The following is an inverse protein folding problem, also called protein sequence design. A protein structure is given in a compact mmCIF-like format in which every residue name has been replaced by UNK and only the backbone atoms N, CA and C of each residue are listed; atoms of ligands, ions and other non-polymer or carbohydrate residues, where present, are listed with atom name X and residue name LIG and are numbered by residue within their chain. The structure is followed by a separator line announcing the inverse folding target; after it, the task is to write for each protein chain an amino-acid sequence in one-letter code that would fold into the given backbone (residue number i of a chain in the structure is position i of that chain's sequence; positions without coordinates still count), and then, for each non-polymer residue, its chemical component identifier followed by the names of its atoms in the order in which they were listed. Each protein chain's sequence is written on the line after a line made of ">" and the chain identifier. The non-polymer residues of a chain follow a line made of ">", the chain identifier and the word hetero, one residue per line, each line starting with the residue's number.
data_IF_571892921728
#
_entry.id   IF_571892921728
#
_cell.length_a   1.000
_cell.length_b   1.000
_cell.length_c   1.000
_cell.angle_alpha   90.00
_cell.angle_beta   90.00
_cell.angle_gamma   90.00
#
_symmetry.space_group_name_H-M   'P 1'
#
loop_
_entity.id
_entity.type
_entity.pdbx_description
1 polymer ?
#
# COMPACT_ATOMS: atom_id res chain seq x y z
N UNK A 1 -25.99 -4.15 -22.34
CA UNK A 1 -24.64 -4.41 -23.40
C UNK A 1 -23.41 -4.12 -22.27
N UNK A 2 -22.02 -4.87 -22.60
CA UNK A 2 -21.02 -4.84 -22.03
C UNK A 2 -20.12 -4.05 -22.88
N UNK A 3 -19.75 -2.52 -22.30
CA UNK A 3 -19.20 -1.75 -22.90
C UNK A 3 -17.43 -2.31 -23.42
N UNK A 4 -17.18 -3.23 -24.50
CA UNK A 4 -15.58 -3.97 -24.24
C UNK A 4 -14.88 -2.14 -24.77
N UNK A 5 -14.21 -1.82 -24.02
CA UNK A 5 -13.65 -0.77 -24.33
C UNK A 5 -12.19 -0.76 -24.80
N UNK A 6 -12.04 -0.44 -26.35
CA UNK A 6 -10.89 -0.70 -26.88
C UNK A 6 -10.24 1.02 -26.12
N UNK A 7 -8.92 0.39 -25.40
CA UNK A 7 -7.51 1.58 -25.00
C UNK A 7 -7.52 2.24 -26.08
N UNK A 8 -7.09 3.56 -25.59
CA UNK A 8 -6.84 4.75 -26.56
C UNK A 8 -5.54 4.01 -27.24
N UNK A 9 -4.67 5.13 -27.71
CA UNK A 9 -3.12 4.52 -28.37
C UNK A 9 -2.29 5.08 -27.71
N UNK A 10 -2.90 6.14 -26.94
CA UNK A 10 -1.91 7.09 -25.77
C UNK A 10 -1.88 6.23 -24.24
N UNK A 11 -2.90 5.34 -24.54
CA UNK A 11 -2.75 4.57 -22.87
C UNK A 11 -1.81 4.62 -21.77
N UNK A 12 -0.68 4.16 -22.40
CA UNK A 12 0.64 3.87 -21.50
C UNK A 12 1.51 5.01 -21.21
N UNK A 13 2.04 6.17 -22.29
CA UNK A 13 2.34 7.24 -21.76
C UNK A 13 1.48 8.20 -20.61
N UNK A 14 0.24 8.22 -20.77
CA UNK A 14 -0.40 8.59 -19.44
C UNK A 14 -0.53 8.01 -18.68
N UNK A 15 -0.66 6.84 -18.20
CA UNK A 15 -0.13 5.64 -17.05
C UNK A 15 1.12 6.17 -16.46
N UNK A 16 2.19 6.35 -17.46
CA UNK A 16 3.61 6.43 -17.28
C UNK A 16 3.86 7.61 -16.36
N UNK A 17 3.00 8.96 -17.05
CA UNK A 17 3.20 10.22 -16.86
C UNK A 17 1.99 10.12 -15.40
N UNK A 18 1.20 10.04 -15.21
CA UNK A 18 0.90 9.78 -14.14
C UNK A 18 1.43 9.10 -12.76
N UNK A 19 1.70 8.05 -13.26
CA UNK A 19 2.09 7.13 -11.89
C UNK A 19 3.66 8.28 -11.64
N UNK A 20 4.33 8.82 -12.63
CA UNK A 20 5.66 9.53 -12.35
C UNK A 20 5.10 10.60 -11.69
N UNK A 21 4.21 11.14 -11.32
CA UNK A 21 3.60 12.44 -10.77
C UNK A 21 3.18 11.91 -9.40
N UNK A 22 2.82 11.14 -9.08
CA UNK A 22 2.27 10.45 -7.50
C UNK A 22 3.84 10.19 -6.64
N UNK A 23 3.62 11.22 -5.61
CA UNK A 23 4.69 11.24 -4.53
C UNK A 23 4.58 10.08 -3.63
N UNK A 24 3.69 9.56 -3.42
CA UNK A 24 2.89 8.16 -2.31
C UNK A 24 4.06 7.28 -3.38
N UNK A 25 4.13 7.18 -4.77
CA UNK A 25 4.47 5.86 -5.28
C UNK A 25 6.06 5.86 -4.89
N UNK A 26 6.71 7.30 -5.20
CA UNK A 26 8.30 6.95 -4.98
C UNK A 26 8.62 7.26 -3.43
N UNK A 27 8.01 7.69 -3.18
CA UNK A 27 7.86 7.53 -1.77
C UNK A 27 8.14 5.94 -0.62
N UNK A 28 7.57 5.30 -1.09
CA UNK A 28 7.22 3.63 -0.95
C UNK A 28 8.67 3.06 -2.31
N UNK A 29 9.03 3.93 -3.11
CA UNK A 29 9.86 3.06 -3.86
C UNK A 29 9.36 2.35 -4.72
N UNK A 30 8.27 2.35 -5.53
CA UNK A 30 7.22 1.55 -6.83
C UNK A 30 7.20 1.91 -7.73
N UNK A 31 7.39 1.00 -8.44
CA UNK A 31 8.09 1.15 -9.73
C UNK A 31 6.77 0.46 -10.90
N UNK A 32 6.48 1.22 -11.84
CA UNK A 32 5.89 0.35 -13.23
C UNK A 32 6.45 -0.90 -13.46
N UNK A 33 6.19 -2.26 -13.52
CA UNK A 33 6.70 -3.07 -14.24
C UNK A 33 5.70 -3.26 -15.66
N UNK A 34 4.46 -3.30 -15.69
CA UNK A 34 3.98 -3.40 -16.77
C UNK A 34 3.04 -2.91 -17.09
N UNK A 35 2.46 -1.81 -18.02
CA UNK A 35 1.58 -1.77 -18.65
C UNK A 35 0.81 -2.35 -19.68
N UNK A 36 -0.57 -2.63 -19.83
CA UNK A 36 -1.38 -2.91 -20.88
C UNK A 36 -3.19 -2.72 -20.99
N UNK A 37 -3.43 -2.88 -21.89
CA UNK A 37 -5.21 -2.50 -21.44
C UNK A 37 -5.87 -3.37 -21.22
N UNK A 38 -6.31 -2.53 -20.09
CA UNK A 38 -6.79 -3.56 -18.96
C UNK A 38 -5.95 -4.65 -17.69
N UNK A 39 -4.26 -4.21 -17.52
CA UNK A 39 -3.67 -4.86 -17.13
C UNK A 39 -2.47 -3.62 -16.43
N UNK A 40 -2.18 -3.93 -14.95
CA UNK A 40 -1.12 -3.16 -14.76
C UNK A 40 -0.13 -3.93 -13.65
N UNK A 41 1.09 -3.63 -14.01
CA UNK A 41 1.86 -4.38 -12.75
C UNK A 41 2.81 -3.40 -11.97
N UNK A 42 2.93 -2.87 -11.08
CA UNK A 42 3.53 -2.53 -9.90
C UNK A 42 4.72 -3.41 -8.88
N UNK A 43 6.17 -3.37 -8.90
CA UNK A 43 7.22 -3.83 -8.39
C UNK A 43 7.29 -2.85 -7.26
N UNK A 44 7.94 -3.14 -6.33
CA UNK A 44 8.43 -3.06 -4.83
C UNK A 44 9.68 -3.49 -4.02
N UNK A 45 10.66 -2.89 -4.00
CA UNK A 45 11.61 -3.48 -3.56
C UNK A 45 11.06 -3.67 -1.53
N UNK A 46 11.73 -4.82 -1.28
CA UNK A 46 11.66 -4.72 0.60
C UNK A 46 12.33 -3.43 0.91
N UNK A 47 11.98 -2.89 1.80
CA UNK A 47 12.23 -1.58 2.89
C UNK A 47 11.96 -1.41 4.11
N UNK A 48 13.07 -1.36 5.57
CA UNK A 48 12.54 -1.75 6.22
C UNK A 48 11.53 -0.67 6.98
N UNK A 49 11.91 0.39 5.90
CA UNK A 49 10.77 1.56 7.10
C UNK A 49 9.24 1.79 5.85
N UNK A 50 9.17 0.59 5.88
CA UNK A 50 7.50 0.38 4.95
C UNK A 50 6.76 -1.51 6.27
N UNK A 51 7.51 -0.98 7.08
CA UNK A 51 7.38 -2.56 7.43
C UNK A 51 6.47 -1.73 9.00
N UNK A 52 5.70 -3.13 9.18
CA UNK A 52 4.99 -2.80 10.85
C UNK A 52 6.10 -3.64 12.19
N UNK A 53 5.65 -3.94 13.47
CA UNK A 53 6.35 -3.94 14.28
C UNK A 53 7.19 -4.81 14.26
N UNK A 54 6.45 -6.01 13.14
CA UNK A 54 7.49 -7.71 13.55
C UNK A 54 8.65 -7.57 11.81
N UNK A 55 8.64 -6.25 11.39
CA UNK A 55 9.66 -6.60 10.25
C UNK A 55 8.97 -7.31 8.78
N UNK A 56 7.70 -6.74 9.01
CA UNK A 56 7.31 -7.41 7.31
C UNK A 56 6.22 -6.17 6.83
N UNK A 57 6.11 -6.23 5.24
CA UNK A 57 5.57 -5.27 4.92
C UNK A 57 4.19 -4.81 5.50
N UNK A 58 3.83 -3.35 5.79
CA UNK A 58 2.67 -2.64 6.53
C UNK A 58 1.86 -3.10 5.75
N UNK A 59 0.38 -3.82 6.11
CA UNK A 59 -0.60 -3.83 5.33
C UNK A 59 -1.10 -2.47 4.65
N UNK A 60 -1.12 -1.36 5.11
CA UNK A 60 -1.49 0.05 4.42
C UNK A 60 -0.41 0.37 3.41
N UNK A 61 0.86 -0.59 3.56
CA UNK A 61 1.37 0.01 1.88
C UNK A 61 0.74 -1.01 1.01
N UNK A 62 0.74 -2.12 1.31
CA UNK A 62 0.14 -3.44 0.25
C UNK A 62 -1.19 -2.86 -0.16
N UNK A 63 -2.11 -2.01 0.51
CA UNK A 63 -2.88 -1.62 -0.32
C UNK A 63 -2.73 -0.58 -0.97
N UNK A 64 -2.12 0.34 -0.38
CA UNK A 64 -1.95 1.83 -1.36
C UNK A 64 -1.07 1.35 -2.80
N UNK A 65 -0.52 0.24 -2.39
CA UNK A 65 0.59 -0.62 -4.06
C UNK A 65 -0.66 -1.30 -5.28
N UNK A 66 -1.54 -1.90 -4.22
CA UNK A 66 -2.56 -2.46 -4.73
C UNK A 66 -3.54 -1.64 -5.69
N UNK A 67 -4.48 -0.47 -4.46
CA UNK A 67 -4.82 0.19 -5.12
C UNK A 67 -4.53 1.24 -6.75
N UNK A 68 -3.25 1.30 -6.88
CA UNK A 68 -2.66 2.05 -7.35
C UNK A 68 -2.68 1.45 -8.82
N UNK A 69 -2.65 -0.21 -8.41
CA UNK A 69 -2.27 -0.97 -9.67
C UNK A 69 -3.25 -1.41 -10.51
N UNK A 70 -4.82 -1.63 -9.34
CA UNK A 70 -6.19 -1.62 -9.66
C UNK A 70 -6.72 -0.10 -10.92
N UNK A 71 -6.14 1.34 -10.01
CA UNK A 71 -6.52 2.18 -10.36
C UNK A 71 -6.01 2.57 -11.90
N UNK A 72 -4.64 1.83 -12.01
CA UNK A 72 -4.11 1.82 -13.24
C UNK A 72 -4.56 1.62 -14.40
N UNK A 73 -5.26 0.52 -13.87
CA UNK A 73 -5.77 -1.02 -15.00
C UNK A 73 -7.14 -0.35 -15.43
N UNK A 74 -7.63 0.43 -14.50
CA UNK A 74 -8.55 1.15 -15.05
C UNK A 74 -8.32 2.21 -15.83
N UNK A 75 -7.69 2.61 -15.74
CA UNK A 75 -7.29 3.83 -16.49
C UNK A 75 -6.84 3.88 -17.69
N UNK A 76 -6.22 2.50 -18.11
CA UNK A 76 -5.93 2.55 -19.69
C UNK A 76 -7.05 2.37 -19.97
N UNK A 77 -7.79 1.85 -20.21
CA UNK A 77 -9.32 1.45 -21.01
C UNK A 77 -10.54 3.05 -20.63
N UNK A 78 -10.02 3.81 -19.95
CA UNK A 78 -10.81 5.37 -20.05
C UNK A 78 -10.15 6.36 -21.27
N UNK A 79 -10.90 7.11 -21.60
CA UNK A 79 -10.83 8.22 -23.02
C UNK A 79 -9.28 8.96 -22.55
N UNK A 80 -9.12 9.53 -23.45
CA UNK A 80 -7.65 10.03 -22.98
C UNK A 80 -7.95 11.64 -22.11
N UNK A 81 -8.94 12.33 -21.87
CA UNK A 81 -9.91 13.39 -21.20
C UNK A 81 -10.17 12.93 -19.82
N UNK A 82 -10.29 11.70 -19.12
CA UNK A 82 -10.20 11.30 -18.14
C UNK A 82 -9.34 10.86 -17.56
N UNK A 83 -10.06 10.91 -16.04
CA UNK A 83 -8.96 10.64 -14.80
C UNK A 83 -9.89 9.29 -14.27
N UNK A 84 -9.06 8.77 -13.56
CA UNK A 84 -9.52 7.63 -12.50
C UNK A 84 -9.60 8.18 -11.39
N UNK A 85 -10.56 7.80 -10.25
CA UNK A 85 -10.85 8.16 -9.00
C UNK A 85 -11.56 6.95 -8.54
N UNK A 86 -10.98 6.24 -7.54
CA UNK A 86 -11.08 5.10 -6.51
C UNK A 86 -12.17 5.77 -5.31
N UNK A 87 -13.40 4.75 -5.79
CA UNK A 87 -14.30 4.80 -5.35
C UNK A 87 -14.17 4.09 -3.40
N UNK A 88 -14.16 2.84 -3.70
CA UNK A 88 -13.72 2.19 -2.93
C UNK A 88 -12.73 1.17 -3.26
N UNK A 89 -12.48 0.09 -2.49
CA UNK A 89 -11.61 -1.07 -2.38
C UNK A 89 -12.05 -1.75 -1.02
N UNK A 90 -11.71 -3.38 -1.39
CA UNK A 90 -12.12 -4.20 0.03
C UNK A 90 -10.32 -4.89 -0.41
N UNK A 91 -9.92 -5.11 0.43
CA UNK A 91 -8.02 -5.97 0.35
C UNK A 91 -8.68 -7.24 1.73
N UNK A 92 -8.00 -8.40 1.17
CA UNK A 92 -7.80 -9.54 2.03
C UNK A 92 -6.75 -9.72 2.23
N UNK A 93 -5.97 -10.02 3.49
CA UNK A 93 -4.94 -10.11 3.67
C UNK A 93 -4.26 -11.84 3.99
N UNK A 94 -3.68 -12.64 3.15
CA UNK A 94 -3.72 -13.86 2.89
C UNK A 94 -2.39 -14.74 3.52
N UNK A 95 -1.54 -13.93 3.26
CA UNK A 95 -0.56 -14.50 4.29
C UNK A 95 0.30 -12.97 4.48
N UNK A 96 1.66 -13.36 5.67
CA UNK A 96 2.47 -11.96 5.68
C UNK A 96 3.30 -11.42 4.68
N UNK A 97 3.46 -10.46 4.43
CA UNK A 97 4.03 -9.73 3.44
C UNK A 97 5.85 -10.02 3.87
N UNK A 98 6.27 -11.08 3.49
CA UNK A 98 7.86 -11.33 3.69
C UNK A 98 8.26 -12.17 2.13
N UNK A 99 9.27 -11.09 1.87
CA UNK A 99 9.87 -11.33 0.83
C UNK A 99 11.05 -10.27 0.57
N UNK A 100 11.60 -10.15 -0.65
CA UNK A 100 12.90 -9.35 -0.85
C UNK A 100 12.20 -8.17 -1.93
N UNK A 101 11.25 -9.11 -2.74
CA UNK A 101 10.32 -7.62 -3.52
C UNK A 101 9.11 -8.09 -3.29
N UNK A 102 8.29 -7.67 -3.97
CA UNK A 102 6.83 -7.46 -4.26
C UNK A 102 6.25 -6.90 -5.24
N UNK A 103 5.42 -7.84 -5.71
CA UNK A 103 4.62 -7.38 -7.19
C UNK A 103 3.22 -7.31 -7.05
N UNK A 104 2.61 -6.43 -7.62
CA UNK A 104 0.92 -5.84 -7.09
C UNK A 104 0.62 -5.98 -8.67
N UNK A 105 -0.24 -6.48 -9.03
CA UNK A 105 -1.26 -6.56 -10.20
C UNK A 105 -2.02 -6.41 -10.22
N UNK A 106 -2.69 -5.18 -10.92
CA UNK A 106 -4.78 -4.74 -10.94
C UNK A 106 -4.71 -5.14 -12.46
N UNK A 107 -6.47 -5.52 -12.74
CA UNK A 107 -6.78 -6.00 -13.62
C UNK A 107 -8.25 -6.00 -13.46
N UNK A 108 -8.59 -5.54 -14.98
CA UNK A 108 -9.95 -4.66 -14.80
C UNK A 108 -11.03 -5.66 -15.40
N UNK A 109 -11.85 -6.66 -13.94
CA UNK A 109 -12.55 -7.23 -13.56
C UNK A 109 -14.21 -7.31 -14.81
N UNK A 110 -14.36 -5.88 -14.65
CA UNK A 110 -15.66 -5.11 -15.43
C UNK A 110 -15.43 -3.40 -15.46
N UNK A 111 -15.09 -3.62 -17.54
CA UNK A 111 -15.26 -2.06 -17.97
C UNK A 111 -16.47 -1.29 -18.05
N UNK A 112 -16.68 -0.24 -17.65
CA UNK A 112 -17.65 0.74 -18.03
C UNK A 112 -17.42 1.82 -18.02
N UNK A 113 -18.62 2.60 -18.07
CA UNK A 113 -18.20 4.07 -18.83
C UNK A 113 -18.13 5.18 -17.77
N UNK A 114 -18.90 4.64 -16.60
CA UNK A 114 -18.88 5.88 -15.32
C UNK A 114 -17.90 5.29 -13.61
N UNK A 115 -18.51 3.84 -13.85
CA UNK A 115 -17.74 2.91 -12.96
C UNK A 115 -16.96 1.66 -13.72
N UNK A 116 -15.92 1.34 -12.95
CA UNK A 116 -15.24 0.37 -13.81
C UNK A 116 -15.19 -0.95 -12.07
N UNK A 117 -14.91 -1.72 -12.54
CA UNK A 117 -14.06 -2.95 -11.51
C UNK A 117 -13.21 -3.57 -11.99
N UNK A 118 -12.20 -3.00 -11.05
CA UNK A 118 -10.88 -3.76 -10.91
C UNK A 118 -10.35 -5.22 -9.72
N UNK A 119 -10.14 -6.23 -10.14
CA UNK A 119 -9.34 -6.93 -8.90
C UNK A 119 -7.63 -6.42 -8.77
N UNK A 120 -7.18 -7.49 -7.76
CA UNK A 120 -5.80 -7.10 -7.70
C UNK A 120 -5.52 -8.12 -6.86
N UNK A 121 -3.73 -8.51 -7.06
CA UNK A 121 -3.11 -9.70 -6.64
C UNK A 121 -2.16 -9.25 -5.86
N UNK A 122 -1.47 -9.31 -4.91
CA UNK A 122 -0.25 -8.88 -4.72
C UNK A 122 0.58 -10.40 -3.68
N UNK A 123 1.92 -9.77 -4.03
CA UNK A 123 2.59 -11.33 -4.31
C UNK A 123 3.87 -10.98 -3.79
N UNK A 124 4.33 -11.52 -2.41
CA UNK A 124 5.97 -11.39 -1.91
C UNK A 124 6.66 -12.70 -2.72
N UNK A 125 7.90 -12.11 -3.09
CA UNK A 125 8.92 -12.82 -4.19
C UNK A 125 10.13 -12.94 -2.91
N UNK A 126 10.56 -13.67 -3.33
CA UNK A 126 12.35 -14.17 -2.75
C UNK A 126 12.56 -15.40 -3.72
N UNK A 127 14.34 -15.32 -3.77
CA UNK A 127 15.19 -16.26 -4.67
C UNK A 127 14.45 -17.81 -5.06
N UNK A 128 13.66 -18.32 -4.10
CA UNK A 128 12.70 -19.50 -4.12
C UNK A 128 11.64 -19.72 -4.21
N UNK A 129 10.73 -18.55 -3.83
CA UNK A 129 9.26 -18.68 -3.94
C UNK A 129 8.67 -17.38 -4.30
N UNK A 130 7.32 -17.90 -5.14
CA UNK A 130 6.52 -16.30 -5.39
C UNK A 130 4.95 -16.87 -3.87
N UNK A 131 5.15 -16.00 -3.64
CA UNK A 131 3.49 -16.31 -2.75
C UNK A 131 2.53 -15.23 -2.27
N UNK A 132 1.55 -15.54 -2.63
CA UNK A 132 -0.05 -14.50 -3.01
C UNK A 132 -0.15 -14.35 -1.46
N UNK A 133 0.02 -12.65 -0.99
CA UNK A 133 0.12 -12.13 0.28
C UNK A 133 -1.05 -11.47 -0.16
N UNK A 134 -2.29 -11.20 -0.57
CA UNK A 134 -2.90 -10.47 -0.61
C UNK A 134 -3.95 -10.00 -1.78
N UNK A 135 -5.23 -9.89 -1.70
CA UNK A 135 -6.39 -9.84 -2.74
C UNK A 135 -6.75 -8.91 -3.37
N UNK A 136 -7.28 -7.86 -3.76
CA UNK A 136 -8.06 -6.78 -3.39
C UNK A 136 -9.73 -6.71 -4.85
N UNK A 137 -10.42 -6.52 -4.31
CA UNK A 137 -11.71 -5.85 -5.79
C UNK A 137 -11.50 -4.81 -5.54
N UNK A 138 -11.66 -3.57 -5.84
CA UNK A 138 -11.95 -1.94 -6.20
C UNK A 138 -12.57 -1.15 -7.23
N UNK A 139 -13.44 -0.68 -6.85
CA UNK A 139 -14.34 0.15 -7.69
C UNK A 139 -13.78 1.39 -7.96
N UNK A 140 -13.68 1.75 -9.49
CA UNK A 140 -13.07 2.74 -9.64
C UNK A 140 -13.80 3.85 -10.91
N UNK A 141 -13.86 4.85 -10.22
CA UNK A 141 -14.50 5.96 -10.89
C UNK A 141 -13.91 6.63 -11.89
N UNK A 142 -14.89 6.84 -13.37
CA UNK A 142 -14.48 7.46 -14.59
C UNK A 142 -14.95 8.76 -14.67
N UNK A 143 -13.45 9.69 -14.58
CA UNK A 143 -14.16 11.31 -14.22
C UNK A 143 -13.92 12.07 -15.00
N UNK A 144 -14.54 12.76 -16.11
CA UNK A 144 -14.48 13.74 -17.03
C UNK A 144 -15.10 15.03 -16.69
N UNK A 145 -14.66 16.05 -17.05
CA UNK A 145 -15.19 17.64 -17.18
C UNK A 145 -14.77 18.35 -16.00
N UNK A 146 -13.93 17.38 -14.74
CA UNK A 146 -13.67 18.47 -13.58
C UNK A 146 -12.51 18.94 -13.41
N UNK A 147 -12.45 20.20 -13.34
CA UNK A 147 -11.28 21.50 -13.14
C UNK A 147 -10.69 20.82 -12.00
N UNK A 148 -9.30 20.51 -12.36
CA UNK A 148 -8.41 20.03 -10.84
C UNK A 148 -8.39 18.69 -10.76
N UNK A 149 -8.85 17.76 -11.52
CA UNK A 149 -9.26 16.96 -11.41
C UNK A 149 -8.07 15.80 -12.92
N UNK A 150 -8.35 16.77 -14.06
CA UNK A 150 -7.40 16.03 -15.09
C UNK A 150 -5.96 16.13 -15.34
N UNK A 151 -5.79 15.44 -15.84
CA UNK A 151 -3.92 15.43 -15.38
C UNK A 151 -3.86 16.61 -16.56
N UNK A 152 -3.80 18.10 -15.75
CA UNK A 152 -3.19 19.09 -16.02
C UNK A 152 -1.75 19.25 -16.01
N UNK A 153 -0.74 19.09 -16.63
CA UNK A 153 0.79 18.98 -16.58
C UNK A 153 1.05 20.19 -16.38
N UNK A 154 0.88 21.51 -16.13
CA UNK A 154 0.93 22.84 -15.90
C UNK A 154 0.64 23.24 -13.88
N UNK A 155 -0.18 22.19 -13.27
CA UNK A 155 -0.45 22.66 -12.28
C UNK A 155 0.52 22.84 -11.46
N UNK A 156 2.12 22.15 -11.39
CA UNK A 156 2.88 22.48 -10.56
C UNK A 156 3.69 23.60 -10.47
N UNK A 157 3.16 24.40 -11.42
CA UNK A 157 4.05 25.57 -11.66
C UNK A 157 3.39 26.69 -10.26
N UNK A 158 2.19 26.30 -10.19
CA UNK A 158 1.04 27.28 -9.41
C UNK A 158 0.56 26.57 -7.52
N UNK A 159 1.09 25.75 -7.68
CA UNK A 159 0.95 24.98 -6.15
C UNK A 159 1.93 25.91 -5.38
N UNK A 160 1.06 26.28 -4.12
CA UNK A 160 1.58 27.36 -3.27
C UNK A 160 2.48 26.06 -1.99
N UNK A 161 3.44 26.50 -1.74
CA UNK A 161 3.63 25.55 -0.65
C UNK A 161 2.75 26.07 0.62
N UNK A 162 2.01 24.70 1.14
CA UNK A 162 1.03 24.67 2.08
C UNK A 162 2.08 25.03 3.17
N UNK A 163 2.10 26.25 3.99
CA UNK A 163 3.04 26.50 5.17
C UNK A 163 1.73 25.90 6.21
N UNK A 164 1.95 24.69 6.71
CA UNK A 164 1.08 23.99 7.96
C UNK A 164 1.31 24.70 8.88
N UNK A 165 0.55 25.69 9.31
CA UNK A 165 0.27 26.67 10.31
C UNK A 165 -0.04 25.90 11.34
N UNK A 166 0.52 26.15 13.01
CA UNK A 166 0.74 24.92 13.37
C UNK A 166 0.00 25.42 14.90
N UNK A 167 -1.75 25.21 14.13
CA UNK A 167 -2.67 25.61 14.67
C UNK A 167 -3.26 23.83 14.61
N UNK A 168 -3.38 23.12 15.44
CA UNK A 168 -4.23 22.27 15.39
C UNK A 168 -5.11 21.82 16.43
N UNK A 169 -6.28 22.96 15.61
CA UNK A 169 -7.49 22.45 16.44
C UNK A 169 -7.88 20.98 16.95
N UNK A 170 -7.95 20.97 18.45
CA UNK A 170 -8.59 19.91 18.96
C UNK A 170 -10.72 19.93 18.73
N UNK A 171 -10.61 18.92 17.93
CA UNK A 171 -12.33 18.82 17.59
C UNK A 171 -12.92 18.48 18.77
N UNK A 172 -13.16 19.84 19.61
CA UNK A 172 -14.26 19.32 20.76
C UNK A 172 -15.15 18.78 20.06
N UNK A 173 -16.09 17.88 20.23
CA UNK A 173 -17.13 17.61 19.93
C UNK A 173 -18.29 18.92 20.32
N UNK A 174 -19.87 19.47 19.62
CA UNK A 174 -20.47 20.12 20.39
C UNK A 174 -21.41 19.72 21.34
N UNK A 175 -21.33 19.75 22.56
CA UNK A 175 -22.56 19.36 23.42
C UNK A 175 -22.23 19.06 25.16
N UNK A 176 -21.46 19.62 25.80
CA UNK A 176 -21.78 19.69 27.19
C UNK A 176 -21.72 21.28 27.97
N UNK A 177 -22.40 21.99 28.04
CA UNK A 177 -22.91 22.54 28.78
C UNK A 177 -22.57 22.63 30.67
N UNK A 178 -21.22 22.41 31.11
CA UNK A 178 -20.96 22.49 32.29
C UNK A 178 -21.35 24.44 32.89
N UNK A 179 -22.35 24.32 33.44
CA UNK A 179 -22.50 25.39 34.38
C UNK A 179 -21.29 25.74 35.08
N UNK A 180 -20.50 26.93 35.25
CA UNK A 180 -19.60 27.46 35.60
C UNK A 180 -20.11 28.26 37.14
N UNK A 181 -20.66 27.53 38.25
CA UNK A 181 -20.78 28.77 39.61
C UNK A 181 -19.86 29.27 39.75
N UNK A 182 -20.09 30.66 40.03
CA UNK A 182 -19.34 31.47 40.82
C UNK A 182 -18.48 31.06 42.00
N UNK A 183 -17.36 30.88 42.45
CA UNK A 183 -17.20 31.15 43.90
C UNK A 183 -15.59 31.75 44.40
N UNK A 184 -15.77 32.76 44.94
CA UNK A 184 -13.80 33.56 45.16
C UNK A 184 -13.52 33.31 46.63
N UNK A 185 -12.43 32.16 46.77
CA UNK A 185 -12.35 32.13 48.16
C UNK A 185 -10.57 31.64 48.58
N UNK A 186 -10.54 32.79 48.61
CA UNK A 186 -9.16 32.51 49.52
C UNK A 186 -7.75 31.93 49.95
N UNK A 187 -6.89 32.16 49.74
CA UNK A 187 -5.43 31.47 50.10
C UNK A 187 -5.27 30.86 51.52
N UNK A 188 -4.74 29.59 51.67
CA UNK A 188 -3.82 29.13 52.83
C UNK A 188 -2.74 28.15 52.50
N UNK A 189 -2.06 28.70 53.31
CA UNK A 189 -0.54 27.42 52.93
C UNK A 189 -0.91 26.71 53.85
N UNK A 190 -0.21 25.67 53.97
CA UNK A 190 0.77 24.32 54.51
C UNK A 190 1.10 22.91 53.64
N UNK A 191 2.01 22.83 52.93
CA UNK A 191 2.73 21.87 54.26
C UNK A 191 2.67 20.38 54.14
N UNK A 192 3.61 19.88 53.17
CA UNK A 192 3.95 18.64 53.07
C UNK A 192 4.73 18.07 51.89
N UNK A 193 5.87 17.72 52.33
CA UNK A 193 6.95 16.99 51.97
C UNK A 193 6.85 15.35 51.50
N UNK A 194 6.85 14.77 50.25
CA UNK A 194 7.44 13.23 50.61
C UNK A 194 6.92 12.99 49.37
N UNK A 195 8.78 12.42 48.87
CA UNK A 195 9.07 11.04 48.26
C UNK A 195 8.72 10.44 47.03
N UNK A 196 9.58 10.53 45.93
CA UNK A 196 9.64 9.59 44.80
C UNK A 196 9.42 8.07 45.77
N UNK A 197 9.37 7.24 44.74
CA UNK A 197 9.73 5.45 45.01
C UNK A 197 9.74 5.07 43.38
N UNK A 198 10.91 4.96 42.99
CA UNK A 198 11.40 4.16 41.85
C UNK A 198 11.09 2.95 42.46
N UNK A 199 10.86 1.86 41.81
CA UNK A 199 10.77 0.15 42.15
C UNK A 199 11.11 -0.52 40.88
N UNK A 200 12.83 -0.41 41.33
CA UNK A 200 13.95 -1.47 40.33
C UNK A 200 13.52 -3.01 41.46
N UNK A 201 12.62 -4.23 40.55
CA UNK A 201 13.29 -5.30 40.89
C UNK A 201 13.92 -6.14 40.20
N UNK A 202 15.29 -6.49 40.52
CA UNK A 202 16.12 -7.82 39.85
C UNK A 202 16.22 -8.43 40.93
N UNK A 203 16.98 -10.00 40.14
CA UNK A 203 17.09 -11.25 40.48
C UNK A 203 16.44 -12.14 40.75
N UNK A 204 16.40 -12.97 39.89
CA UNK A 204 17.90 -14.03 39.83
C UNK A 204 17.53 -15.67 39.20
N UNK A 205 18.95 -15.77 38.05
CA UNK A 205 19.68 -17.38 37.82
C UNK A 205 18.78 -18.46 37.91
N UNK A 206 18.39 -19.34 36.86
CA UNK A 206 18.99 -20.70 36.81
C UNK A 206 19.16 -21.10 35.45
N UNK A 207 21.01 -21.70 35.36
CA UNK A 207 20.76 -22.45 34.07
C UNK A 207 20.93 -23.88 34.70
N UNK A 208 20.22 -24.17 33.49
CA UNK A 208 20.33 -25.79 33.09
C UNK A 208 20.72 -26.21 31.55
N UNK A 209 21.72 -26.77 31.05
CA UNK A 209 21.65 -27.57 29.10
C UNK A 209 21.96 -29.24 29.74
N UNK A 210 21.42 -30.41 28.98
CA UNK A 210 22.62 -30.56 28.02
C UNK A 210 22.13 -30.81 26.64
N UNK A 211 22.79 -30.64 25.79
CA UNK A 211 23.65 -31.91 24.90
C UNK A 211 22.52 -33.05 24.56
N UNK A 212 22.75 -33.77 23.17
CA UNK A 212 22.99 -33.22 22.18
C UNK A 212 22.41 -34.41 21.05
N UNK A 213 22.58 -33.81 19.82
CA UNK A 213 23.52 -35.09 18.39
C UNK A 213 22.50 -34.53 17.34
N UNK A 214 22.76 -34.03 16.45
CA UNK A 214 23.68 -34.75 14.93
C UNK A 214 22.68 -35.50 14.34
N UNK A 215 22.74 -35.16 13.11
CA UNK A 215 22.36 -35.79 11.64
C UNK A 215 22.10 -34.81 10.75
N UNK A 216 22.94 -34.85 9.92
CA UNK A 216 23.39 -34.58 8.29
C UNK A 216 22.42 -33.67 7.09
N UNK A 217 22.83 -33.18 6.83
CA UNK A 217 22.23 -33.21 5.05
C UNK A 217 22.93 -31.90 4.39
N UNK A 218 24.33 -31.93 3.18
CA UNK A 218 24.91 -30.98 3.32
C UNK A 218 23.76 -31.40 1.08
N UNK A 219 23.86 -30.21 0.70
CA UNK A 219 23.52 -29.92 -0.64
C UNK A 219 24.61 -29.02 -1.27
N UNK A 220 25.34 -29.09 -2.36
CA UNK A 220 26.18 -28.06 -2.97
C UNK A 220 26.04 -27.02 -3.66
N UNK A 221 26.73 -25.89 -3.82
CA UNK A 221 26.92 -25.08 -4.89
C UNK A 221 26.16 -24.45 -5.97
N UNK A 222 25.20 -23.18 -5.87
CA UNK A 222 25.30 -22.64 -7.00
C UNK A 222 26.07 -21.41 -6.97
N UNK A 223 26.72 -21.26 -8.56
CA UNK A 223 27.61 -20.05 -8.79
C UNK A 223 26.82 -18.87 -8.94
N UNK A 224 27.45 -17.45 -8.34
CA UNK A 224 26.70 -16.26 -9.41
C UNK A 224 26.75 -15.80 -10.33
N UNK A 225 25.66 -16.01 -11.30
CA UNK A 225 26.19 -15.65 -12.71
C UNK A 225 24.82 -15.98 -13.54
N UNK A 226 23.99 -15.39 -14.13
CA UNK A 226 22.63 -15.68 -14.52
C UNK A 226 21.64 -14.40 -14.85
N UNK A 227 21.68 -13.90 -16.29
CA UNK A 227 20.91 -13.04 -16.19
C UNK A 227 19.90 -12.50 -16.12
N UNK A 228 19.17 -11.26 -16.75
CA UNK A 228 17.30 -10.76 -16.45
C UNK A 228 16.33 -11.30 -16.93
N UNK A 229 16.88 -12.98 -17.83
CA UNK A 229 15.41 -13.45 -18.73
C UNK A 229 14.93 -14.37 -18.05
N UNK A 230 14.91 -14.98 -17.17
CA UNK A 230 14.84 -16.59 -16.29
C UNK A 230 13.33 -16.15 -15.90
N UNK A 231 12.88 -14.65 -15.30
CA UNK A 231 11.72 -14.49 -14.37
C UNK A 231 10.47 -15.37 -14.86
N UNK A 232 10.84 -15.14 -16.30
CA UNK A 232 9.70 -14.69 -17.23
C UNK A 232 8.54 -16.60 -17.52
N UNK A 233 9.34 -17.40 -17.32
CA UNK A 233 9.14 -19.16 -17.33
C UNK A 233 8.20 -19.54 -16.31
N UNK A 234 7.90 -18.59 -15.29
CA UNK A 234 7.46 -19.89 -14.09
C UNK A 234 5.84 -19.38 -13.90
N UNK A 235 5.75 -18.21 -14.45
CA UNK A 235 4.26 -17.46 -14.39
C UNK A 235 3.20 -18.20 -15.67
N UNK A 236 3.94 -18.96 -16.84
CA UNK A 236 3.17 -19.65 -18.05
C UNK A 236 2.80 -20.97 -17.53
N UNK A 237 2.87 -21.44 -16.39
CA UNK A 237 2.51 -22.55 -15.93
C UNK A 237 1.06 -22.85 -15.04
N UNK A 238 1.07 -21.64 -14.54
CA UNK A 238 -0.78 -22.10 -13.63
C UNK A 238 -1.58 -21.30 -14.59
N UNK A 239 -2.12 -22.13 -15.99
CA UNK A 239 -3.11 -22.04 -16.43
C UNK A 239 -4.68 -22.58 -15.73
N UNK A 240 -5.43 -21.71 -14.75
CA UNK A 240 -6.44 -22.12 -14.12
C UNK A 240 -7.47 -21.46 -14.14
N UNK A 241 -8.33 -21.92 -16.26
CA UNK A 241 -9.57 -21.23 -16.60
C UNK A 241 -9.91 -22.47 -16.35
N UNK A 242 -10.90 -22.78 -15.52
CA UNK A 242 -12.46 -23.19 -15.57
C UNK A 242 -12.81 -23.32 -14.01
N UNK A 243 -14.48 -23.36 -14.41
CA UNK A 243 -15.28 -23.77 -13.36
C UNK A 243 -15.75 -23.01 -12.02
N UNK A 244 -16.68 -22.23 -11.94
CA UNK A 244 -17.83 -22.24 -11.03
C UNK A 244 -18.96 -21.32 -11.63
N UNK A 245 -19.51 -22.39 -12.09
CA UNK A 245 -20.71 -21.88 -12.29
C UNK A 245 -21.74 -22.26 -11.30
#
# INVERSE_FOLDING_TARGET
>A
MSAHRVAEPDFKERVEESFGRQAAMKLIGAELARCEPGIVEIEMPFREELTQQHGILHAGVISAALDSACGYAALTLMPSDAAVLTIEFKVNLLAPGKGERFLFRGEVTKPGRTIMVSDGQAFAVTDTEVRLIATMTGTMMVVQDRKGLQDDKDRRRKAPALRYGSRCRIWTAPGEALHAGHDRGRASRSGGQSRICSRQLDSRRQKTRPRGLAGFGRISQISPGGSISGIFRILSRYGCFAAWI
#
